data_IF_805904151395
#
_entry.id   IF_805904151395
#
_cell.length_a   1.000
_cell.length_b   1.000
_cell.length_c   1.000
_cell.angle_alpha   90.00
_cell.angle_beta   90.00
_cell.angle_gamma   90.00
#
_symmetry.space_group_name_H-M   'P 1'
#
loop_
_entity.id
_entity.type
_entity.pdbx_description
1 polymer ?
#
# COMPACT_ATOMS: atom_id res chain seq x y z
N UNK A 1 2.18 6.61 -10.27
CA UNK A 1 2.76 4.94 -10.57
C UNK A 1 4.02 4.81 -9.50
N UNK A 2 4.30 3.59 -9.04
CA UNK A 2 5.70 3.86 -7.68
C UNK A 2 6.08 2.29 -7.68
N UNK A 3 6.89 2.17 -6.97
CA UNK A 3 7.29 0.74 -6.54
C UNK A 3 7.16 -0.27 -6.20
N UNK A 4 6.84 0.35 -4.81
CA UNK A 4 6.61 -0.56 -3.56
C UNK A 4 7.42 -0.58 -2.37
N UNK A 5 8.30 0.41 -3.08
CA UNK A 5 9.56 1.11 -1.67
C UNK A 5 9.27 1.78 -0.99
N UNK A 6 8.76 1.48 0.19
CA UNK A 6 9.00 2.39 0.93
C UNK A 6 10.12 3.69 1.09
N UNK A 7 9.72 4.76 1.31
CA UNK A 7 10.26 6.04 1.65
C UNK A 7 10.56 6.40 3.31
N UNK A 8 9.08 6.57 3.37
CA UNK A 8 9.16 7.04 4.92
C UNK A 8 8.17 6.38 5.60
N UNK A 9 7.75 5.90 6.79
CA UNK A 9 7.04 6.00 7.77
C UNK A 9 6.05 7.42 7.94
N UNK A 10 5.20 7.78 7.82
CA UNK A 10 4.54 8.66 7.99
C UNK A 10 3.75 8.89 9.77
N UNK A 11 3.17 9.81 10.04
CA UNK A 11 1.96 9.87 11.11
C UNK A 11 1.10 10.91 10.63
N UNK A 12 -0.08 10.09 11.02
CA UNK A 12 -1.52 10.99 10.99
C UNK A 12 -1.56 11.85 11.83
N UNK A 13 -1.58 13.41 11.59
CA UNK A 13 -1.73 14.61 12.63
C UNK A 13 -2.66 15.14 12.61
N UNK A 14 -3.86 14.53 11.54
CA UNK A 14 -5.22 15.96 11.09
C UNK A 14 -5.69 15.05 10.44
N UNK A 15 -7.41 14.74 10.64
CA UNK A 15 -8.44 14.05 10.09
C UNK A 15 -9.45 14.89 10.06
N UNK A 16 -9.69 15.58 9.00
CA UNK A 16 -11.19 16.80 8.76
C UNK A 16 -12.18 16.12 7.90
N UNK A 17 -13.33 15.90 8.38
CA UNK A 17 -14.50 15.28 7.15
C UNK A 17 -14.79 16.81 6.95
N UNK A 18 -14.92 17.00 5.85
CA UNK A 18 -16.13 17.77 5.02
C UNK A 18 -17.10 17.07 4.21
N UNK A 19 -18.03 18.03 4.14
CA UNK A 19 -19.23 17.17 2.97
C UNK A 19 -19.24 15.98 2.05
N UNK A 20 -18.06 16.36 1.30
CA UNK A 20 -18.10 15.14 0.26
C UNK A 20 -16.68 14.98 0.35
N UNK A 21 -15.71 15.03 1.19
CA UNK A 21 -14.19 14.24 0.83
C UNK A 21 -13.76 14.14 2.27
N UNK A 22 -12.70 13.51 2.59
CA UNK A 22 -11.95 13.80 3.98
C UNK A 22 -10.59 14.26 3.76
N UNK A 23 -10.73 15.23 4.35
CA UNK A 23 -8.52 15.76 4.83
C UNK A 23 -7.45 14.86 5.80
N UNK A 24 -7.08 14.23 4.78
CA UNK A 24 -6.21 13.70 5.71
C UNK A 24 -4.69 14.57 5.42
N UNK A 25 -3.69 14.58 6.69
CA UNK A 25 -3.39 15.29 6.95
C UNK A 25 -1.91 14.44 8.13
N UNK A 26 -0.68 14.33 7.05
CA UNK A 26 0.13 13.29 7.15
C UNK A 26 1.72 14.50 7.58
N UNK A 27 2.37 14.05 8.62
CA UNK A 27 3.61 14.49 9.00
C UNK A 27 4.82 13.44 8.66
N UNK A 28 6.21 13.86 7.99
CA UNK A 28 6.52 13.06 7.17
C UNK A 28 8.16 13.91 7.26
N UNK A 29 8.98 12.98 7.23
CA UNK A 29 10.63 13.41 6.87
C UNK A 29 10.80 13.82 5.37
N UNK A 30 10.16 13.25 4.60
CA UNK A 30 10.41 13.14 2.50
C UNK A 30 10.45 14.62 2.57
N UNK A 31 9.32 15.76 3.10
CA UNK A 31 9.39 17.00 2.69
C UNK A 31 10.56 17.61 2.82
N UNK A 32 11.54 17.33 3.87
CA UNK A 32 12.39 18.00 4.23
C UNK A 32 13.84 17.56 3.21
N UNK A 33 13.87 16.51 2.34
CA UNK A 33 14.37 15.61 1.48
C UNK A 33 14.54 16.37 0.31
N UNK A 34 13.01 17.51 -0.10
CA UNK A 34 12.82 17.66 -1.52
C UNK A 34 12.21 16.54 -2.78
N UNK A 35 11.78 15.52 -2.11
CA UNK A 35 10.91 14.27 -2.65
C UNK A 35 9.60 14.79 -2.93
N UNK A 36 8.61 15.85 -2.53
CA UNK A 36 7.24 15.44 -3.11
C UNK A 36 7.18 17.19 -3.06
N UNK A 37 6.19 17.52 -3.57
CA UNK A 37 5.83 19.06 -4.50
C UNK A 37 4.02 19.10 -4.01
N UNK A 38 3.90 19.98 -4.06
CA UNK A 38 2.20 20.40 -4.54
C UNK A 38 1.73 20.02 -5.78
N UNK A 39 0.50 19.23 -5.74
CA UNK A 39 0.08 17.94 -6.96
C UNK A 39 0.49 17.04 -7.40
N UNK A 40 2.27 16.94 -6.51
CA UNK A 40 2.66 15.63 -6.09
C UNK A 40 1.57 14.51 -5.85
N UNK A 41 1.54 13.47 -6.74
CA UNK A 41 1.38 12.01 -5.94
C UNK A 41 1.87 11.51 -5.39
N UNK A 42 1.55 10.60 -4.05
CA UNK A 42 2.05 10.16 -2.98
C UNK A 42 1.12 8.84 -2.89
N UNK A 43 1.90 7.52 -2.53
CA UNK A 43 1.04 6.50 -1.96
C UNK A 43 1.03 6.41 -0.55
N UNK A 44 -0.17 6.67 0.11
CA UNK A 44 -0.27 6.52 1.59
C UNK A 44 -0.99 4.67 2.07
N UNK A 45 0.27 4.29 2.44
CA UNK A 45 -0.75 2.89 2.71
C UNK A 45 -0.71 2.18 1.19
N UNK A 46 0.32 2.65 0.30
CA UNK A 46 -0.24 1.78 -0.98
C UNK A 46 -1.51 2.84 -1.90
N UNK A 47 -2.46 3.29 -1.13
CA UNK A 47 -2.87 3.96 -1.65
C UNK A 47 -2.65 5.47 -2.81
N UNK A 48 -2.65 5.86 -3.87
CA UNK A 48 -2.48 7.24 -4.38
C UNK A 48 -3.21 8.51 -4.28
N UNK A 49 -2.74 9.30 -3.77
CA UNK A 49 -3.37 10.13 -3.62
C UNK A 49 -2.52 12.06 -4.08
N UNK A 50 -3.11 12.77 -3.74
CA UNK A 50 -2.72 14.10 -4.93
C UNK A 50 -2.21 14.82 -3.53
N UNK A 51 -0.97 15.25 -3.02
CA UNK A 51 -0.93 16.56 -2.06
C UNK A 51 -1.84 17.94 -2.64
N UNK A 52 -2.46 18.25 -1.86
CA UNK A 52 -3.30 19.08 -1.79
C UNK A 52 -2.82 20.50 -0.89
N UNK A 53 -2.00 20.08 0.43
CA UNK A 53 -1.15 21.41 0.39
C UNK A 53 0.14 20.75 1.51
N UNK A 54 0.72 21.90 1.55
CA UNK A 54 1.54 21.67 2.52
C UNK A 54 2.46 22.79 3.09
N UNK A 55 3.21 22.33 4.45
CA UNK A 55 3.96 22.82 5.80
C UNK A 55 5.54 22.86 5.28
N UNK A 56 6.07 22.91 5.92
CA UNK A 56 7.69 22.57 5.98
C UNK A 56 7.72 21.38 6.79
N UNK A 57 7.03 20.61 7.50
CA UNK A 57 6.65 19.34 7.88
C UNK A 57 5.41 18.66 7.36
N UNK A 58 4.51 19.07 7.22
CA UNK A 58 3.04 18.21 7.19
C UNK A 58 2.73 18.68 5.69
N UNK A 59 2.03 17.67 5.06
CA UNK A 59 1.01 17.68 4.00
C UNK A 59 -0.60 16.59 3.86
N UNK A 60 -1.14 17.51 3.40
CA UNK A 60 -2.70 17.13 3.06
C UNK A 60 -2.84 17.16 1.51
N UNK A 61 -4.24 16.01 2.18
CA UNK A 61 -4.77 15.42 0.89
C UNK A 61 -6.16 15.15 1.00
N UNK A 62 -6.84 15.35 0.12
CA UNK A 62 -8.37 15.44 -0.05
C UNK A 62 -8.37 13.42 -0.67
N UNK A 63 -9.54 13.00 0.31
CA UNK A 63 -9.41 11.39 0.20
C UNK A 63 -11.09 11.94 -0.27
N UNK A 64 -11.16 10.79 -1.07
CA UNK A 64 -12.57 10.38 -2.10
C UNK A 64 -13.45 9.48 -1.12
N UNK A 65 -14.64 9.54 -0.51
CA UNK A 65 -15.81 8.56 -0.02
C UNK A 65 -15.16 7.09 -0.39
N UNK A 66 -15.21 6.75 -1.75
CA UNK A 66 -14.85 5.17 -2.14
C UNK A 66 -13.58 4.79 -2.06
N UNK A 67 -12.63 6.07 -2.00
CA UNK A 67 -11.41 5.70 -1.27
C UNK A 67 -11.07 5.30 -0.28
N UNK A 68 -11.82 6.01 1.03
CA UNK A 68 -11.68 5.83 1.96
C UNK A 68 -13.02 4.19 2.52
N UNK A 69 -13.80 3.99 1.58
CA UNK A 69 -15.18 2.92 2.16
C UNK A 69 -13.86 1.27 1.50
N UNK A 70 -12.29 1.46 0.53
CA UNK A 70 -11.97 0.45 -0.47
C UNK A 70 -10.64 0.44 0.19
N UNK A 71 -10.43 1.00 1.27
CA UNK A 71 -9.00 1.13 1.48
C UNK A 71 -8.80 0.86 3.10
N UNK A 72 -7.91 0.94 3.67
CA UNK A 72 -7.92 1.02 5.48
C UNK A 72 -7.73 2.43 5.97
N UNK A 73 -7.39 3.09 4.43
CA UNK A 73 -7.46 4.65 5.23
C UNK A 73 -8.70 5.17 6.05
N UNK A 74 -10.03 4.72 5.97
CA UNK A 74 -11.26 4.64 6.59
C UNK A 74 -11.16 4.35 7.98
N UNK A 75 -9.91 3.42 8.55
CA UNK A 75 -9.73 3.38 9.85
C UNK A 75 -9.01 3.73 10.59
N UNK A 76 -7.89 4.93 10.36
CA UNK A 76 -6.90 5.73 10.40
C UNK A 76 -7.05 6.43 11.66
N UNK A 77 -6.36 6.83 12.70
CA UNK A 77 -6.74 7.71 13.48
C UNK A 77 -5.79 8.98 13.42
N UNK A 78 -5.66 10.21 14.12
CA UNK A 78 -4.68 10.89 14.54
C UNK A 78 -3.64 9.86 15.45
N UNK A 79 -2.26 10.04 15.07
CA UNK A 79 -1.43 9.16 15.63
C UNK A 79 -0.99 7.65 14.73
N UNK A 80 -1.79 7.41 14.30
CA UNK A 80 -1.94 6.07 12.94
C UNK A 80 -0.14 6.29 12.20
N UNK A 81 0.28 5.45 12.13
CA UNK A 81 1.65 5.56 11.04
C UNK A 81 1.38 5.04 10.25
N UNK A 82 1.66 5.40 8.61
CA UNK A 82 1.38 4.89 7.59
C UNK A 82 2.84 4.71 6.65
N UNK A 83 2.67 4.01 5.70
CA UNK A 83 3.87 3.98 4.86
C UNK A 83 3.72 5.24 4.07
N UNK A 84 4.66 5.59 3.45
CA UNK A 84 4.95 6.49 2.09
C UNK A 84 5.83 5.98 0.99
N UNK A 85 5.02 6.38 -0.21
CA UNK A 85 6.28 6.32 -1.08
C UNK A 85 5.74 7.25 -2.31
N UNK A 86 6.39 8.72 -2.52
CA UNK A 86 6.65 9.65 -3.34
C UNK A 86 6.63 8.65 -4.78
N UNK A 87 5.94 9.81 -5.99
CA UNK A 87 5.39 8.99 -7.01
C UNK A 87 7.02 8.56 -8.07
N UNK A 88 7.27 7.82 -8.88
CA UNK A 88 8.27 7.50 -9.26
C UNK A 88 8.77 8.26 -10.55
N UNK A 89 10.12 9.13 -10.26
CA UNK A 89 10.77 9.56 -10.64
C UNK A 89 11.48 9.40 -12.15
N UNK A 90 11.38 10.19 -13.68
CA UNK A 90 11.67 9.37 -14.57
C UNK A 90 13.20 9.07 -14.74
N UNK A 91 13.95 9.22 -13.68
CA UNK A 91 15.21 8.61 -13.11
C UNK A 91 15.27 7.39 -12.43
N UNK A 92 14.56 7.27 -11.62
CA UNK A 92 13.94 6.38 -10.52
C UNK A 92 14.68 5.26 -10.56
N UNK A 93 15.33 3.93 -9.72
CA UNK A 93 15.07 2.86 -10.27
C UNK A 93 13.61 1.77 -9.77
N UNK A 94 13.55 1.03 -10.30
CA UNK A 94 11.98 0.46 -10.62
C UNK A 94 12.86 -0.80 -9.42
N UNK A 95 13.13 -0.81 -8.05
CA UNK A 95 13.42 -1.87 -6.96
C UNK A 95 12.84 -3.20 -6.78
N UNK A 96 11.27 -2.58 -7.33
CA UNK A 96 10.24 -3.24 -6.45
C UNK A 96 9.62 -4.08 -7.96
N UNK A 97 8.31 -3.53 -7.76
CA UNK A 97 7.38 -3.92 -9.19
C UNK A 97 6.99 -2.95 -9.20
N UNK A 98 5.85 -2.97 -10.84
CA UNK A 98 5.13 -2.10 -10.82
C UNK A 98 3.48 -1.94 -10.08
N UNK A 99 3.63 -0.96 -9.04
CA UNK A 99 2.61 -0.43 -8.55
C UNK A 99 1.49 0.85 -8.92
N UNK A 100 0.41 0.63 -8.60
CA UNK A 100 -0.13 1.69 -9.08
C UNK A 100 -0.91 2.76 -8.09
N UNK A 101 -0.65 2.06 -6.90
CA UNK A 101 -1.91 2.64 -5.94
C UNK A 101 -2.73 2.79 -5.72
N UNK A 102 -3.25 2.09 -6.58
CA UNK A 102 -4.94 1.25 -7.03
C UNK A 102 -5.37 0.54 -6.53
N UNK A 103 -5.58 0.60 -5.24
CA UNK A 103 -5.66 -0.36 -3.99
C UNK A 103 -7.13 -1.38 -4.54
N UNK A 104 -6.73 -2.97 -4.99
CA UNK A 104 -8.12 -3.67 -5.37
C UNK A 104 -9.36 -3.63 -4.25
N UNK A 105 -8.67 -4.09 -2.92
CA UNK A 105 -9.24 -4.35 -1.90
C UNK A 105 -8.53 -4.13 -0.57
N UNK A 106 -9.08 -4.79 0.65
CA UNK A 106 -8.49 -4.72 1.57
C UNK A 106 -8.62 -6.42 1.85
N UNK A 107 -7.70 -6.93 3.03
CA UNK A 107 -8.10 -7.93 3.36
C UNK A 107 -7.60 -8.02 5.27
N UNK A 108 -7.29 -9.08 6.10
CA UNK A 108 -7.37 -9.29 7.06
C UNK A 108 -5.66 -10.30 7.50
N UNK A 109 -4.84 -9.52 8.45
CA UNK A 109 -3.90 -10.46 8.53
C UNK A 109 -4.77 -11.62 9.30
N UNK A 110 -4.26 -13.11 9.55
CA UNK A 110 -4.70 -14.51 10.25
C UNK A 110 -3.73 -14.45 10.91
N UNK A 111 -2.20 -14.52 10.48
CA UNK A 111 -1.21 -15.39 11.58
C UNK A 111 -0.28 -14.23 11.13
N UNK A 112 0.37 -13.96 12.62
CA UNK A 112 1.96 -13.69 12.55
C UNK A 112 2.83 -14.48 13.17
N UNK A 113 3.80 -14.72 12.39
CA UNK A 113 5.09 -16.07 12.65
C UNK A 113 6.69 -15.56 12.84
N UNK A 114 7.34 -15.74 13.80
CA UNK A 114 8.72 -15.08 13.36
C UNK A 114 9.56 -16.79 12.63
N UNK A 115 10.09 -16.58 12.36
CA UNK A 115 11.27 -17.57 11.73
C UNK A 115 12.45 -16.76 11.24
N UNK A 116 13.02 -17.54 12.28
CA UNK A 116 14.79 -16.88 12.13
C UNK A 116 14.62 -15.15 12.71
N UNK A 117 15.39 -14.55 11.54
CA UNK A 117 15.39 -13.21 11.25
C UNK A 117 14.32 -12.25 10.51
N UNK A 118 13.42 -13.47 9.95
CA UNK A 118 12.33 -12.73 9.16
C UNK A 118 10.85 -12.93 10.08
N UNK A 119 9.86 -12.58 9.66
CA UNK A 119 8.21 -12.94 9.66
C UNK A 119 7.85 -13.29 8.81
N UNK A 120 7.16 -13.96 9.20
CA UNK A 120 6.25 -14.80 8.29
C UNK A 120 4.56 -13.84 8.13
N UNK A 121 3.94 -13.54 7.25
CA UNK A 121 2.39 -12.78 7.33
C UNK A 121 1.98 -13.59 6.58
N UNK A 122 0.76 -14.29 7.34
CA UNK A 122 -0.37 -14.90 6.22
C UNK A 122 -1.30 -14.28 6.59
N UNK A 123 -1.91 -13.90 5.33
CA UNK A 123 -3.52 -13.00 4.80
C UNK A 123 -4.48 -13.91 4.27
N UNK A 124 -5.28 -13.75 4.39
CA UNK A 124 -6.72 -14.15 3.87
C UNK A 124 -6.99 -13.79 2.55
N UNK A 125 -7.20 -14.81 1.20
CA UNK A 125 -6.86 -14.44 0.33
C UNK A 125 -8.39 -14.21 -0.36
N UNK A 126 -8.47 -12.69 -0.60
CA UNK A 126 -10.25 -12.26 -1.49
C UNK A 126 -10.14 -13.48 -2.20
N UNK A 127 -11.21 -13.75 -2.38
CA UNK A 127 -11.99 -14.12 -3.48
C UNK A 127 -11.74 -14.39 -4.86
N UNK A 128 -12.18 -12.72 -5.24
CA UNK A 128 -12.34 -12.28 -6.54
C UNK A 128 -11.13 -11.66 -7.17
N UNK A 129 -9.85 -11.61 -5.93
CA UNK A 129 -8.41 -11.52 -6.55
C UNK A 129 -7.85 -12.59 -6.42
N UNK A 130 -7.93 -14.04 -5.87
CA UNK A 130 -7.02 -15.43 -5.94
C UNK A 130 -6.49 -15.59 -7.41
N UNK A 131 -7.43 -15.22 -8.45
CA UNK A 131 -6.46 -15.98 -9.31
C UNK A 131 -5.80 -15.28 -10.22
N UNK A 132 -4.90 -13.74 -9.71
CA UNK A 132 -4.21 -12.80 -9.41
C UNK A 132 -2.92 -12.60 -8.66
N UNK A 133 -2.84 -14.19 -8.04
CA UNK A 133 -2.39 -14.33 -6.86
C UNK A 133 -1.25 -15.55 -7.42
N UNK A 134 0.07 -15.75 -7.34
CA UNK A 134 0.50 -16.39 -7.94
C UNK A 134 2.02 -16.94 -6.98
N UNK A 135 2.23 -18.07 -7.01
CA UNK A 135 3.89 -18.75 -5.67
C UNK A 135 4.58 -17.80 -6.64
N UNK A 136 5.49 -17.13 -5.91
CA UNK A 136 6.88 -16.14 -6.01
C UNK A 136 6.60 -15.08 -6.89
N UNK A 137 5.66 -14.79 -7.33
CA UNK A 137 4.45 -13.91 -8.00
C UNK A 137 5.09 -12.45 -6.92
N UNK A 138 4.68 -11.09 -7.33
CA UNK A 138 4.48 -9.96 -6.45
C UNK A 138 3.64 -9.26 -6.26
N UNK A 139 3.31 -8.83 -5.02
CA UNK A 139 1.64 -8.29 -4.39
C UNK A 139 2.21 -7.12 -3.79
N UNK A 140 1.65 -6.24 -3.77
CA UNK A 140 1.48 -4.87 -2.74
C UNK A 140 0.55 -4.83 -1.76
N UNK A 141 1.15 -4.51 -0.34
CA UNK A 141 0.05 -4.40 1.31
C UNK A 141 0.85 -3.48 1.70
N UNK A 142 -0.19 -3.00 1.66
CA UNK A 142 0.10 -1.43 2.39
C UNK A 142 1.20 -0.56 1.30
N UNK A 143 1.44 -1.23 0.30
CA UNK A 143 2.26 -0.31 -0.55
C UNK A 143 3.26 -1.23 -0.96
N UNK A 144 3.97 -2.04 0.44
CA UNK A 144 5.11 -2.19 0.36
C UNK A 144 5.15 -3.33 -1.17
N UNK A 145 5.87 -3.58 -1.83
CA UNK A 145 6.36 -4.63 -2.82
C UNK A 145 6.56 -5.81 -1.93
N UNK A 146 5.88 -7.40 -2.22
CA UNK A 146 6.72 -8.21 -1.57
C UNK A 146 6.50 -9.43 -2.16
N UNK A 147 7.67 -10.46 -1.85
CA UNK A 147 6.80 -12.04 -3.00
C UNK A 147 6.47 -12.64 -2.38
N UNK A 148 5.32 -13.23 -2.82
CA UNK A 148 4.21 -14.39 -2.54
C UNK A 148 5.07 -15.60 -2.55
N UNK A 149 5.03 -16.31 -0.65
CA UNK A 149 5.95 -17.08 -0.52
C UNK A 149 5.27 -18.32 -0.86
N UNK A 150 3.70 -18.52 -0.42
CA UNK A 150 3.07 -19.42 -0.99
C UNK A 150 1.81 -19.04 -1.15
N UNK A 151 1.02 -19.35 -2.36
CA UNK A 151 -0.44 -19.22 -2.38
C UNK A 151 -1.93 -20.69 -2.22
N UNK A 152 -2.78 -20.36 -1.06
CA UNK A 152 -3.69 -21.29 -1.48
C UNK A 152 -5.13 -20.77 -1.54
N UNK A 153 -6.27 -21.48 -1.80
CA UNK A 153 -7.61 -21.30 -1.74
C UNK A 153 -8.13 -20.21 -0.93
N UNK A 154 -7.30 -20.33 0.29
CA UNK A 154 -8.09 -19.05 1.74
C UNK A 154 -6.68 -18.31 2.02
N UNK A 155 -5.89 -18.69 1.82
CA UNK A 155 -4.71 -17.89 2.42
C UNK A 155 -3.44 -17.51 1.12
N UNK A 156 -3.03 -16.38 1.51
CA UNK A 156 -1.59 -16.12 1.25
C UNK A 156 -0.29 -15.65 2.23
N UNK A 157 0.99 -16.17 1.66
CA UNK A 157 1.90 -16.09 2.82
C UNK A 157 2.89 -14.71 2.34
N UNK A 158 3.49 -13.72 2.79
CA UNK A 158 4.69 -12.88 2.57
C UNK A 158 5.95 -12.91 3.81
N UNK A 159 6.79 -12.63 3.32
CA UNK A 159 7.84 -12.74 4.42
C UNK A 159 8.60 -11.73 4.60
N UNK A 160 8.32 -10.77 5.59
CA UNK A 160 9.63 -9.85 5.90
C UNK A 160 10.75 -9.62 6.56
N UNK A 161 11.71 -9.44 5.43
CA UNK A 161 13.25 -9.34 5.75
C UNK A 161 13.57 -7.99 7.64
N UNK A 162 14.75 -8.75 7.59
CA UNK A 162 15.08 -7.64 8.70
C UNK A 162 14.37 -5.75 8.78
N UNK A 163 15.12 -5.31 7.26
CA UNK A 163 15.19 -4.45 6.91
C UNK A 163 13.71 -3.32 6.64
N UNK A 164 12.44 -4.38 5.64
CA UNK A 164 11.53 -4.28 5.53
C UNK A 164 10.52 -4.34 7.16
N UNK A 165 10.95 -4.55 7.99
CA UNK A 165 10.69 -4.81 9.16
C UNK A 165 10.78 -3.04 9.82
N UNK A 166 11.98 -2.82 10.11
CA UNK A 166 12.16 -1.45 10.30
C UNK A 166 11.99 -0.52 10.11
N UNK A 167 11.43 -0.36 8.11
CA UNK A 167 11.16 0.49 7.66
C UNK A 167 9.42 0.70 7.19
N UNK A 168 8.69 -0.44 7.18
CA UNK A 168 7.21 -0.48 7.17
C UNK A 168 6.39 -0.65 8.46
N UNK A 169 4.79 -0.58 8.17
CA UNK A 169 4.25 -0.27 9.27
C UNK A 169 3.78 -1.34 9.27
N UNK A 170 4.08 -2.78 8.96
CA UNK A 170 3.95 -3.99 8.62
C UNK A 170 4.35 -5.16 9.45
N UNK A 171 5.41 -4.21 10.23
CA UNK A 171 6.20 -5.05 11.63
C UNK A 171 4.91 -4.46 12.74
N UNK A 172 4.71 -3.55 12.93
CA UNK A 172 3.33 -3.19 13.81
C UNK A 172 2.11 -3.49 13.81
N UNK A 173 2.16 -4.54 12.52
CA UNK A 173 0.37 -4.84 12.48
C UNK A 173 0.56 -6.16 13.32
N UNK A 174 -0.99 -6.10 13.57
CA UNK A 174 -1.82 -7.38 14.06
C UNK A 174 -2.71 -8.32 13.46
N UNK A 175 -2.52 -9.54 14.06
CA UNK A 175 -3.78 -10.51 13.42
C UNK A 175 -4.94 -9.70 13.52
N UNK A 176 -6.10 -9.47 12.76
CA UNK A 176 -7.21 -8.84 12.10
C UNK A 176 -7.52 -7.58 11.91
N UNK A 177 -6.22 -7.27 11.76
CA UNK A 177 -6.16 -6.20 11.66
C UNK A 177 -5.94 -5.72 9.73
N UNK A 178 -7.01 -4.60 9.38
CA UNK A 178 -6.71 -4.93 7.45
C UNK A 178 -5.84 -4.26 6.90
N UNK A 179 -5.17 -4.66 5.82
CA UNK A 179 -4.25 -4.02 5.01
C UNK A 179 -4.51 -3.66 3.46
N UNK A 180 -4.19 -2.77 2.66
CA UNK A 180 -4.42 -2.47 1.46
C UNK A 180 -3.97 -3.63 0.68
N UNK A 181 -4.58 -3.86 -0.34
CA UNK A 181 -3.99 -4.83 -1.07
C UNK A 181 -4.09 -4.55 -2.78
N UNK A 182 -2.91 -4.79 -3.71
CA UNK A 182 -3.30 -4.31 -4.77
C UNK A 182 -2.41 -5.56 -5.20
N UNK A 183 -2.72 -6.43 -6.44
CA UNK A 183 -2.17 -7.19 -7.21
C UNK A 183 -1.72 -6.73 -8.10
N UNK A 184 -0.94 -7.87 -8.75
CA UNK A 184 0.66 -7.01 -10.10
C UNK A 184 -0.25 -7.01 -11.01
N UNK A 185 -0.44 -5.77 -12.05
CA UNK A 185 -0.91 -5.41 -12.94
C UNK A 185 -0.70 -6.20 -13.87
N UNK A 186 0.63 -6.69 -14.16
CA UNK A 186 1.04 -7.58 -15.15
C UNK A 186 0.10 -8.66 -15.11
N UNK A 187 -0.29 -9.39 -14.01
CA UNK A 187 -1.11 -10.35 -13.85
C UNK A 187 -2.73 -10.45 -14.00
N UNK A 188 -3.11 -8.84 -13.91
CA UNK A 188 -4.10 -8.87 -14.35
C UNK A 188 -4.48 -8.90 -15.83
N UNK A 189 -3.42 -7.93 -16.52
CA UNK A 189 -3.54 -8.03 -17.98
C UNK A 189 -3.28 -9.44 -18.70
N UNK A 190 -2.54 -10.33 -18.02
CA UNK A 190 -2.60 -11.53 -18.50
C UNK A 190 -3.85 -12.44 -18.43
N UNK A 191 -4.25 -12.25 -16.98
CA UNK A 191 -5.48 -13.43 -16.59
C UNK A 191 -6.81 -12.79 -17.66
N UNK A 192 -6.66 -11.08 -18.32
CA UNK A 192 -7.79 -10.62 -18.99
C UNK A 192 -7.54 -11.01 -20.54
N UNK A 193 -6.30 -11.11 -21.04
CA UNK A 193 -5.97 -11.54 -22.29
C UNK A 193 -6.65 -13.31 -22.16
N UNK A 194 -6.11 -14.05 -21.14
CA UNK A 194 -6.52 -15.43 -21.23
C UNK A 194 -7.96 -15.23 -21.54
N UNK A 195 -9.01 -14.61 -20.85
CA UNK A 195 -9.95 -14.82 -20.70
C UNK A 195 -10.96 -14.33 -22.26
N UNK A 196 -10.21 -13.79 -23.17
CA UNK A 196 -10.48 -13.39 -24.51
C UNK A 196 -11.40 -11.89 -24.27
N UNK A 197 -11.17 -11.22 -23.56
CA UNK A 197 -12.02 -10.09 -23.15
C UNK A 197 -11.20 -9.05 -23.70
N UNK A 198 -11.71 -8.62 -24.82
CA UNK A 198 -11.37 -7.45 -25.52
C UNK A 198 -11.92 -5.96 -24.92
N UNK A 199 -11.54 -5.37 -23.58
CA UNK A 199 -11.82 -4.49 -23.14
C UNK A 199 -10.46 -3.49 -23.68
N UNK A 200 -10.69 -2.90 -25.19
CA UNK A 200 -9.63 -1.61 -25.33
C UNK A 200 -10.04 -0.23 -25.04
#
# INVERSE_FOLDING_TARGET
>A
MFTGIIRDVGTVVGIVKKQETEVLTIKTALLQQGDCHLGDSIAINGTCLTIAAMTATTFAVDVMPETYQRTNLGTLKVGTKVDLEPALGATDKLDGHFVLGHVDTTTKMIKRQRNQNAIILTFATPALYANYLVEKGSIALDGVSLTLVKVSTDCFTVSLIPYTQAHTVLEDKHVGEPVNVETDILGKYTVQLAKGSTKL
#
